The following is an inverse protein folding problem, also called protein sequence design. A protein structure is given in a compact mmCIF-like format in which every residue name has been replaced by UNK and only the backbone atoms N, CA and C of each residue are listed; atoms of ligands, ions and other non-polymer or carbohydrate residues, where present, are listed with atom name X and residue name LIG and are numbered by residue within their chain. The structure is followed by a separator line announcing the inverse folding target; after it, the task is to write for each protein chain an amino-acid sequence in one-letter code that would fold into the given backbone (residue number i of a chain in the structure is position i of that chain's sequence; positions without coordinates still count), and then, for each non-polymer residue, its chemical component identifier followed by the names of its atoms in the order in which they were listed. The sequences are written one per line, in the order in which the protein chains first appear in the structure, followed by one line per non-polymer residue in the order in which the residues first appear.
data_IF_497499853055
#
_entry.id   IF_497499853055
#
_cell.length_a   1.000
_cell.length_b   1.000
_cell.length_c   1.000
_cell.angle_alpha   90.00
_cell.angle_beta   90.00
_cell.angle_gamma   90.00
#
_symmetry.space_group_name_H-M   'P 1'
#
loop_
_entity.id
_entity.type
_entity.pdbx_description
1 polymer ?
#
# COMPACT_ATOMS: atom_id res chain seq x y z
N UNK A 1 -52.53 -22.13 10.88
CA UNK A 1 -52.08 -21.99 11.99
C UNK A 1 -50.14 -22.64 11.28
N UNK A 2 -50.17 -21.34 11.08
CA UNK A 2 -48.43 -20.41 11.57
C UNK A 2 -47.49 -21.35 11.89
N UNK A 3 -46.56 -21.36 12.03
CA UNK A 3 -45.45 -20.29 11.32
C UNK A 3 -44.57 -20.50 10.37
N UNK A 4 -44.42 -19.59 9.32
CA UNK A 4 -43.11 -19.10 9.03
C UNK A 4 -42.02 -18.92 9.55
N UNK A 5 -40.61 -18.94 9.69
CA UNK A 5 -39.46 -18.40 9.89
C UNK A 5 -38.41 -19.07 9.61
N UNK A 6 -37.52 -19.00 8.49
CA UNK A 6 -36.00 -18.89 8.47
C UNK A 6 -35.95 -18.15 7.24
N UNK A 7 -35.04 -16.19 7.30
CA UNK A 7 -34.98 -15.69 6.47
C UNK A 7 -34.37 -16.15 5.60
N UNK A 8 -34.33 -15.86 4.54
CA UNK A 8 -33.76 -15.81 2.72
C UNK A 8 -32.60 -14.71 3.46
N UNK A 9 -31.60 -14.90 3.53
CA UNK A 9 -29.88 -13.40 3.77
C UNK A 9 -30.07 -13.78 2.49
N UNK A 10 -30.59 -12.40 1.93
CA UNK A 10 -30.60 -11.92 0.65
C UNK A 10 -29.38 -10.90 0.82
N UNK A 11 -28.09 -11.60 -0.16
CA UNK A 11 -26.71 -10.75 -0.12
C UNK A 11 -27.00 -9.68 -1.42
N UNK A 12 -27.95 -9.11 -0.89
CA UNK A 12 -27.92 -7.81 -2.10
C UNK A 12 -27.31 -6.40 -1.40
N UNK A 13 -26.31 -6.07 -1.48
CA UNK A 13 -25.86 -4.70 -1.70
C UNK A 13 -24.49 -4.44 -1.88
N UNK A 14 -24.73 -4.43 -3.67
CA UNK A 14 -24.14 -3.41 -4.43
C UNK A 14 -22.45 -2.70 -4.31
N UNK A 15 -21.67 -3.93 -5.02
CA UNK A 15 -20.05 -3.26 -4.74
C UNK A 15 -20.99 -2.15 -5.95
N UNK A 16 -20.28 -1.25 -5.84
CA UNK A 16 -20.31 -0.14 -6.85
C UNK A 16 -18.53 -0.44 -7.70
N UNK A 17 -18.40 -1.04 -9.08
CA UNK A 17 -17.66 -0.79 -9.80
C UNK A 17 -17.48 0.69 -9.89
N UNK A 18 -16.64 1.35 -9.57
CA UNK A 18 -15.93 3.16 -10.17
C UNK A 18 -15.85 4.35 -8.93
N UNK A 19 -14.55 4.16 -8.83
CA UNK A 19 -13.52 5.26 -7.72
C UNK A 19 -13.78 4.46 -6.03
N UNK A 20 -13.00 4.03 -6.25
CA UNK A 20 -11.91 3.40 -4.99
C UNK A 20 -11.08 3.75 -4.63
N UNK A 21 -10.97 4.66 -5.77
CA UNK A 21 -9.24 5.07 -6.13
C UNK A 21 -9.00 6.86 -5.12
N UNK A 22 -9.09 6.78 -3.98
CA UNK A 22 -8.60 7.97 -3.04
C UNK A 22 -8.97 7.56 -2.00
N UNK A 23 -8.40 6.50 -1.22
CA UNK A 23 -8.42 6.23 0.14
C UNK A 23 -6.69 6.75 -0.08
N UNK A 24 -6.09 8.31 0.70
CA UNK A 24 -5.03 8.36 0.79
C UNK A 24 -4.42 7.77 2.32
N UNK A 25 -4.24 6.37 1.97
CA UNK A 25 -3.82 5.91 3.57
C UNK A 25 -2.45 6.21 3.67
N UNK A 26 -2.51 6.25 5.07
CA UNK A 26 -1.31 7.03 6.07
C UNK A 26 -0.01 6.08 6.12
N UNK A 27 0.99 6.09 5.24
CA UNK A 27 1.99 5.43 5.30
C UNK A 27 2.44 4.24 6.96
N UNK A 28 1.99 2.27 6.97
CA UNK A 28 2.39 2.17 7.72
C UNK A 28 3.56 2.64 8.83
N UNK A 29 3.59 2.81 10.01
CA UNK A 29 4.57 2.84 11.04
C UNK A 29 5.74 1.27 11.26
N UNK A 30 6.37 1.64 10.80
CA UNK A 30 7.26 -0.10 10.54
C UNK A 30 7.53 -0.54 12.53
N UNK A 31 7.47 -1.72 12.80
CA UNK A 31 7.39 -2.03 14.34
C UNK A 31 9.36 -1.69 14.44
N UNK A 32 10.04 -1.84 13.92
CA UNK A 32 11.34 -2.17 13.82
C UNK A 32 11.80 -1.35 12.86
N UNK A 33 13.51 -0.65 13.13
CA UNK A 33 14.20 -0.21 12.21
C UNK A 33 14.33 -1.46 10.82
N UNK A 34 14.88 -0.49 9.65
CA UNK A 34 15.36 -1.67 8.55
C UNK A 34 16.56 -1.60 8.61
N UNK A 35 17.33 -2.57 8.69
CA UNK A 35 18.61 -2.60 8.77
C UNK A 35 19.66 -2.95 7.24
N UNK A 36 20.37 -2.67 7.11
CA UNK A 36 21.52 -2.93 6.36
C UNK A 36 20.81 -2.91 4.51
N UNK A 37 19.84 -1.89 4.49
CA UNK A 37 19.13 -1.58 3.48
C UNK A 37 19.60 -0.27 3.05
N UNK A 38 20.30 0.96 3.35
CA UNK A 38 20.53 2.29 3.74
C UNK A 38 20.79 2.38 2.14
N UNK A 39 21.68 1.87 1.17
CA UNK A 39 21.56 2.23 -0.05
C UNK A 39 20.70 1.99 -0.60
N UNK A 40 19.80 0.11 -0.83
CA UNK A 40 18.35 0.52 -1.71
C UNK A 40 17.44 1.28 -1.37
N UNK A 41 17.37 1.89 -0.36
CA UNK A 41 16.97 3.09 0.61
C UNK A 41 17.03 4.30 -0.62
N UNK A 42 18.01 4.31 -0.70
CA UNK A 42 19.07 5.57 -1.24
C UNK A 42 18.50 5.69 -2.77
N UNK A 43 18.91 4.39 -3.49
CA UNK A 43 18.45 4.00 -4.88
C UNK A 43 17.22 3.95 -5.12
N UNK A 44 15.95 3.92 -4.28
CA UNK A 44 14.83 4.13 -5.32
C UNK A 44 14.62 5.34 -4.84
N UNK A 45 14.82 5.94 -3.33
CA UNK A 45 14.43 7.42 -3.83
C UNK A 45 14.93 8.37 -4.24
N UNK A 46 16.05 8.41 -4.61
CA UNK A 46 16.58 8.86 -6.21
C UNK A 46 15.48 8.55 -7.09
N UNK A 47 15.13 7.11 -7.87
CA UNK A 47 14.35 7.15 -8.71
C UNK A 47 13.30 7.52 -8.78
N UNK A 48 12.47 7.50 -7.58
CA UNK A 48 11.29 8.28 -7.18
C UNK A 48 11.29 9.75 -7.85
N UNK A 49 12.57 10.15 -7.23
CA UNK A 49 12.22 11.67 -7.47
C UNK A 49 12.60 11.91 -9.30
N UNK A 50 12.81 11.14 -9.92
CA UNK A 50 13.15 11.17 -11.29
C UNK A 50 11.73 11.14 -12.00
N UNK A 51 11.65 12.45 -12.91
CA UNK A 51 10.50 12.83 -13.24
C UNK A 51 10.08 12.10 -14.72
N UNK A 52 10.80 11.25 -15.10
CA UNK A 52 10.47 10.40 -15.97
C UNK A 52 10.37 8.69 -15.47
N UNK A 53 10.42 8.56 -14.40
CA UNK A 53 10.19 7.41 -13.76
C UNK A 53 8.80 7.50 -12.91
N UNK A 54 8.01 6.89 -13.94
CA UNK A 54 6.28 6.93 -13.43
C UNK A 54 6.18 5.35 -13.08
N UNK A 55 6.76 4.71 -12.85
CA UNK A 55 6.31 3.19 -11.95
C UNK A 55 8.10 2.67 -11.47
N UNK A 56 7.93 2.25 -10.61
CA UNK A 56 9.13 1.44 -9.63
C UNK A 56 8.62 0.17 -9.34
N UNK A 57 9.29 -1.06 -9.49
CA UNK A 57 8.93 -2.30 -9.42
C UNK A 57 10.06 -3.03 -8.52
N UNK A 58 9.75 -3.05 -7.42
CA UNK A 58 10.95 -3.94 -6.46
C UNK A 58 10.78 -5.32 -6.14
N UNK A 59 12.00 -5.80 -6.94
CA UNK A 59 11.49 -7.62 -7.19
C UNK A 59 12.76 -8.18 -6.18
N UNK A 60 12.37 -9.29 -5.91
CA UNK A 60 13.36 -10.02 -5.14
C UNK A 60 12.68 -11.32 -4.23
N UNK A 61 13.23 -12.63 -3.47
CA UNK A 61 13.11 -13.80 -2.75
C UNK A 61 11.89 -13.22 -2.10
N UNK A 62 11.20 -14.39 -1.69
CA UNK A 62 10.36 -14.01 -0.78
C UNK A 62 10.96 -14.31 0.79
N UNK A 63 10.08 -13.35 1.86
CA UNK A 63 10.82 -12.60 2.97
C UNK A 63 12.02 -11.52 3.14
N UNK A 64 12.41 -11.63 1.67
CA UNK A 64 14.04 -10.63 1.53
C UNK A 64 13.93 -8.84 2.28
N UNK A 65 12.37 -9.18 2.82
CA UNK A 65 12.10 -7.16 3.00
C UNK A 65 11.55 -6.09 2.25
N UNK A 66 10.83 -6.74 1.08
CA UNK A 66 10.77 -5.78 -0.16
C UNK A 66 9.56 -4.65 0.62
N UNK A 67 8.67 -5.27 1.55
CA UNK A 67 7.29 -5.01 2.09
C UNK A 67 8.03 -3.33 2.76
N UNK A 68 8.89 -3.70 3.82
CA UNK A 68 9.68 -3.30 4.83
C UNK A 68 10.89 -1.79 4.09
N UNK A 69 11.32 -2.18 2.63
CA UNK A 69 11.94 -1.26 2.27
C UNK A 69 10.99 -0.34 1.47
N UNK A 70 9.94 -0.49 1.04
CA UNK A 70 8.87 0.04 0.44
C UNK A 70 8.16 0.61 1.61
N UNK A 71 8.28 0.85 2.77
CA UNK A 71 7.52 1.44 3.83
C UNK A 71 8.54 2.45 4.35
N UNK A 72 9.72 2.01 4.49
CA UNK A 72 10.72 3.04 4.78
C UNK A 72 10.92 4.14 4.04
N UNK A 73 11.14 3.72 2.18
CA UNK A 73 11.14 4.76 1.53
C UNK A 73 10.17 5.56 1.25
N UNK A 74 8.58 5.10 1.19
CA UNK A 74 7.28 5.95 1.59
C UNK A 74 7.60 6.84 2.69
N UNK A 75 8.05 6.51 3.54
CA UNK A 75 8.10 7.13 5.08
C UNK A 75 8.87 8.47 4.98
N UNK A 76 10.47 8.20 4.08
CA UNK A 76 11.56 9.42 3.45
C UNK A 76 10.72 9.88 2.48
N UNK A 77 10.02 9.31 1.80
CA UNK A 77 9.64 10.81 0.74
C UNK A 77 8.17 11.01 0.86
N UNK A 78 7.56 10.91 2.14
CA UNK A 78 6.45 11.56 2.23
C UNK A 78 5.83 12.60 1.98
N UNK A 79 7.27 13.44 2.39
CA UNK A 79 6.90 15.15 2.61
C UNK A 79 6.65 15.62 1.00
N UNK A 80 7.74 15.03 0.26
CA UNK A 80 7.43 15.13 -1.22
C UNK A 80 6.36 14.99 -2.00
N UNK A 81 5.27 13.73 -1.70
CA UNK A 81 4.35 13.38 -2.51
C UNK A 81 3.54 13.46 -1.28
N UNK A 82 3.06 14.50 -0.73
CA UNK A 82 1.49 14.98 0.12
C UNK A 82 0.59 14.05 -0.13
N UNK A 83 0.00 14.03 -1.19
CA UNK A 83 -0.71 13.21 -1.82
C UNK A 83 -1.18 12.00 -2.07
N UNK A 84 0.18 11.35 -1.79
CA UNK A 84 0.59 9.88 -2.39
C UNK A 84 0.70 9.51 -3.82
#
# INVERSE_FOLDING_TARGET
MSSKHSSKQTFEARRSAGSSHRQIHQVPLPFTTLIGREHEVQQVCTLLMNPDVRLLTVTGPGGIGKTRLALQVALDVQHTFPNG
#
